data_IF_025207614827
#
_entry.id   IF_025207614827
#
_cell.length_a   1.000
_cell.length_b   1.000
_cell.length_c   1.000
_cell.angle_alpha   90.00
_cell.angle_beta   90.00
_cell.angle_gamma   90.00
#
_symmetry.space_group_name_H-M   'P 1'
#
loop_
_entity.id
_entity.type
_entity.pdbx_description
1 polymer ?
#
# COMPACT_ATOMS: atom_id res chain seq x y z
N UNK A 1 35.05 -22.95 41.60
CA UNK A 1 35.27 -22.81 40.52
C UNK A 1 34.07 -22.49 39.13
N UNK A 2 34.03 -21.50 39.33
CA UNK A 2 32.40 -21.42 38.44
C UNK A 2 32.73 -21.35 36.86
N UNK A 3 32.82 -21.83 36.29
CA UNK A 3 32.90 -21.66 34.57
C UNK A 3 31.73 -21.58 33.85
N UNK A 4 30.92 -20.19 34.35
CA UNK A 4 30.03 -19.98 32.72
C UNK A 4 30.13 -18.31 33.14
N UNK A 5 31.20 -17.53 32.77
CA UNK A 5 31.63 -16.15 32.30
C UNK A 5 30.54 -15.81 31.39
N UNK A 6 29.79 -15.31 31.92
CA UNK A 6 28.39 -15.09 31.02
C UNK A 6 28.49 -13.70 31.46
N UNK A 7 29.79 -13.12 30.31
CA UNK A 7 29.80 -11.50 30.24
C UNK A 7 28.89 -11.00 29.57
N UNK A 8 27.86 -10.45 30.22
CA UNK A 8 26.53 -9.39 30.09
C UNK A 8 27.13 -8.99 28.53
N UNK A 9 26.89 -8.63 27.80
CA UNK A 9 28.18 -7.43 26.51
C UNK A 9 27.27 -6.23 26.92
N UNK A 10 28.21 -5.33 27.17
CA UNK A 10 27.79 -3.98 27.60
C UNK A 10 26.96 -3.42 26.33
N UNK A 11 25.44 -3.43 26.93
CA UNK A 11 24.40 -2.44 25.89
C UNK A 11 25.24 -1.47 25.42
N UNK A 12 24.99 -1.00 24.33
CA UNK A 12 25.69 -0.40 23.19
C UNK A 12 25.18 1.27 23.75
N UNK A 13 26.45 1.80 24.17
CA UNK A 13 26.42 3.25 24.52
C UNK A 13 25.01 4.03 24.07
N UNK A 14 24.60 4.06 22.65
CA UNK A 14 23.42 4.44 22.33
C UNK A 14 22.32 3.58 22.97
N UNK A 15 22.35 2.65 23.48
CA UNK A 15 20.86 2.33 24.06
C UNK A 15 20.74 2.47 26.04
N UNK A 16 22.13 3.35 26.68
CA UNK A 16 22.24 3.85 27.71
C UNK A 16 21.40 5.45 27.74
N UNK A 17 21.00 5.98 26.74
CA UNK A 17 20.42 7.57 26.49
C UNK A 17 19.13 6.90 27.47
N UNK A 18 18.69 7.89 27.79
CA UNK A 18 17.13 7.74 27.85
C UNK A 18 15.99 7.56 26.52
N UNK A 19 15.04 6.44 26.72
CA UNK A 19 13.97 6.72 25.89
C UNK A 19 13.39 7.94 24.65
N UNK A 20 13.40 8.49 25.01
CA UNK A 20 12.57 10.43 25.02
C UNK A 20 14.66 10.88 24.60
N UNK A 21 15.22 10.61 24.63
CA UNK A 21 16.62 11.06 24.08
C UNK A 21 16.70 10.38 22.46
N UNK A 22 16.94 8.97 22.64
CA UNK A 22 16.92 7.82 21.66
C UNK A 22 15.58 8.20 20.75
N UNK A 23 14.46 8.79 21.09
CA UNK A 23 13.34 9.02 19.77
C UNK A 23 13.74 10.52 18.95
N UNK A 24 14.18 11.54 19.99
CA UNK A 24 14.93 12.13 19.36
C UNK A 24 15.93 12.47 18.02
N UNK A 25 16.54 11.29 18.79
CA UNK A 25 17.54 11.26 17.71
C UNK A 25 17.25 10.07 16.96
N UNK A 26 16.52 9.34 16.59
CA UNK A 26 15.35 8.55 15.66
C UNK A 26 14.30 9.63 14.34
N UNK A 27 14.28 10.74 15.04
CA UNK A 27 13.35 11.61 14.29
C UNK A 27 14.24 12.95 13.30
N UNK A 28 15.17 12.91 14.24
CA UNK A 28 16.67 13.62 13.38
C UNK A 28 17.05 12.28 12.11
N UNK A 29 17.11 11.11 12.63
CA UNK A 29 17.92 10.22 11.44
C UNK A 29 16.59 9.52 10.60
N UNK A 30 15.50 9.13 10.60
CA UNK A 30 14.22 8.93 10.28
C UNK A 30 12.80 10.08 10.01
N UNK A 31 13.80 11.23 9.14
CA UNK A 31 12.87 12.26 8.97
C UNK A 31 11.51 12.00 8.57
N UNK A 32 10.08 12.14 9.30
CA UNK A 32 9.23 12.36 9.25
C UNK A 32 9.16 13.94 8.42
N UNK A 33 9.20 13.76 7.00
CA UNK A 33 8.70 15.32 6.36
C UNK A 33 7.52 16.18 6.36
N UNK A 34 7.18 17.14 7.43
CA UNK A 34 6.34 17.59 7.58
C UNK A 34 5.16 18.01 6.27
N UNK A 35 5.73 18.18 5.25
CA UNK A 35 5.57 18.76 4.00
C UNK A 35 4.78 17.45 3.17
N UNK A 36 5.22 16.63 3.33
CA UNK A 36 4.44 15.09 2.80
C UNK A 36 3.84 14.08 3.40
N UNK A 37 2.55 14.11 2.81
CA UNK A 37 1.14 13.45 3.73
C UNK A 37 1.94 12.05 3.03
N UNK A 38 2.03 11.63 2.31
CA UNK A 38 1.74 10.47 1.32
C UNK A 38 3.69 9.81 1.43
N UNK A 39 3.50 8.62 1.70
CA UNK A 39 4.90 7.21 1.07
C UNK A 39 4.56 6.40 0.03
N UNK A 40 4.87 6.87 -1.14
CA UNK A 40 4.90 5.87 -2.05
C UNK A 40 5.96 4.36 -1.78
N UNK A 41 4.90 3.30 -2.43
CA UNK A 41 5.71 2.35 -2.06
C UNK A 41 5.52 1.47 -3.71
N UNK A 42 6.68 1.37 -3.89
CA UNK A 42 6.73 0.81 -5.47
C UNK A 42 6.61 -0.96 -5.43
N UNK A 43 6.01 -1.37 -6.07
CA UNK A 43 5.70 -2.92 -6.73
C UNK A 43 5.46 -3.15 -8.13
N UNK A 44 6.46 -4.27 -8.44
CA UNK A 44 5.87 -5.01 -9.64
C UNK A 44 5.01 -6.20 -9.44
N UNK A 45 4.78 -6.81 -10.85
CA UNK A 45 3.55 -8.35 -10.68
C UNK A 45 4.85 -8.95 -11.38
N UNK A 46 4.71 -10.38 -10.79
CA UNK A 46 5.17 -11.64 -11.21
C UNK A 46 3.85 -12.11 -11.80
N UNK A 47 3.63 -12.73 -12.90
CA UNK A 47 3.11 -13.42 -14.43
C UNK A 47 3.09 -15.00 -13.86
N UNK A 48 3.35 -15.79 -12.95
CA UNK A 48 4.03 -17.07 -12.59
C UNK A 48 3.42 -17.97 -14.02
N UNK A 49 2.37 -18.13 -14.09
CA UNK A 49 1.61 -19.03 -14.98
C UNK A 49 1.05 -18.20 -16.28
N UNK A 50 1.69 -17.59 -16.73
CA UNK A 50 1.23 -16.74 -17.98
C UNK A 50 2.45 -17.12 -19.04
N UNK A 51 2.00 -17.59 -20.45
CA UNK A 51 3.04 -18.13 -21.12
C UNK A 51 4.05 -16.91 -21.69
N UNK A 52 3.71 -15.24 -21.75
CA UNK A 52 4.38 -14.26 -22.09
C UNK A 52 3.98 -12.87 -21.17
N UNK A 53 4.20 -12.99 -19.80
CA UNK A 53 3.68 -12.07 -19.68
C UNK A 53 4.55 -10.59 -19.81
N UNK A 54 3.63 -9.23 -20.02
CA UNK A 54 4.67 -8.23 -20.23
C UNK A 54 3.77 -6.96 -19.66
N UNK A 55 4.60 -5.51 -19.64
CA UNK A 55 3.52 -4.57 -19.17
C UNK A 55 2.53 -4.27 -20.06
N UNK A 56 2.36 -5.28 -21.42
CA UNK A 56 1.06 -4.57 -22.21
C UNK A 56 0.26 -5.80 -22.21
N UNK A 57 0.08 -6.68 -21.65
CA UNK A 57 -0.41 -8.28 -21.20
C UNK A 57 -1.59 -8.54 -21.45
N UNK A 58 -2.43 -7.05 -20.56
CA UNK A 58 -3.92 -6.92 -20.62
C UNK A 58 -4.44 -5.58 -21.21
N UNK A 59 -3.42 -5.54 -21.97
CA UNK A 59 -4.49 -4.14 -23.14
C UNK A 59 -5.27 -5.31 -23.49
N UNK A 60 -6.65 -4.48 -24.17
CA UNK A 60 -7.76 -5.05 -25.09
C UNK A 60 -7.44 -5.42 -26.56
N UNK A 61 -6.35 -5.54 -26.70
CA UNK A 61 -5.89 -6.46 -27.97
C UNK A 61 -4.42 -7.32 -27.64
N UNK A 62 -4.25 -7.42 -26.30
CA UNK A 62 -2.95 -8.43 -25.71
C UNK A 62 -3.77 -9.34 -24.60
N UNK A 63 -4.17 -10.29 -25.13
CA UNK A 63 -5.00 -11.21 -23.62
C UNK A 63 -3.75 -12.83 -23.33
N UNK A 64 -3.12 -12.97 -22.78
CA UNK A 64 -2.49 -14.20 -22.63
C UNK A 64 -2.89 -15.21 -22.09
N UNK A 65 -2.36 -16.47 -22.94
CA UNK A 65 -2.51 -17.62 -22.17
C UNK A 65 -1.74 -18.36 -20.50
N UNK A 66 -2.52 -18.39 -20.05
CA UNK A 66 -2.69 -18.61 -18.83
C UNK A 66 -2.64 -20.60 -18.57
N UNK A 67 -1.90 -21.08 -17.63
CA UNK A 67 -1.45 -22.39 -17.34
C UNK A 67 -1.44 -22.90 -16.43
N UNK A 68 -2.31 -21.69 -15.53
CA UNK A 68 -2.41 -22.25 -14.05
C UNK A 68 -2.85 -23.20 -13.34
N UNK A 69 -2.69 -23.93 -12.18
CA UNK A 69 -3.55 -25.02 -11.77
C UNK A 69 -4.96 -25.14 -11.55
N UNK A 70 -5.47 -23.97 -11.42
CA UNK A 70 -6.99 -23.47 -11.09
C UNK A 70 -7.86 -23.96 -12.26
N UNK A 71 -7.18 -24.58 -13.32
CA UNK A 71 -8.27 -25.07 -14.26
C UNK A 71 -7.56 -25.85 -15.60
N UNK A 72 -8.63 -26.56 -15.15
CA UNK A 72 -7.90 -28.33 -15.90
C UNK A 72 -7.22 -28.06 -17.44
N UNK A 73 -7.37 -26.71 -18.39
CA UNK A 73 -7.06 -26.55 -19.80
C UNK A 73 -6.39 -25.31 -19.63
N UNK A 74 -5.66 -24.84 -20.45
CA UNK A 74 -5.32 -23.44 -21.21
C UNK A 74 -6.30 -22.57 -21.39
N UNK A 75 -6.08 -21.58 -20.72
CA UNK A 75 -6.98 -20.48 -20.65
C UNK A 75 -6.60 -19.39 -20.91
N UNK A 76 -8.13 -18.19 -20.89
CA UNK A 76 -7.50 -16.80 -20.79
C UNK A 76 -7.57 -15.98 -19.05
N UNK A 77 -6.43 -15.64 -18.96
CA UNK A 77 -6.44 -15.22 -17.43
C UNK A 77 -7.79 -14.77 -17.11
N UNK A 78 -8.20 -14.77 -16.42
CA UNK A 78 -9.54 -13.97 -15.25
C UNK A 78 -8.84 -14.19 -13.57
N UNK A 79 -9.49 -13.10 -13.57
CA UNK A 79 -9.45 -12.62 -11.83
C UNK A 79 -10.20 -13.38 -11.61
N UNK A 80 -9.70 -14.04 -10.04
CA UNK A 80 -10.60 -15.05 -9.02
C UNK A 80 -10.80 -16.55 -9.44
N UNK A 81 -10.83 -17.03 -10.59
CA UNK A 81 -10.88 -17.89 -11.44
C UNK A 81 -9.17 -18.30 -11.58
N UNK A 82 -8.33 -17.58 -11.96
CA UNK A 82 -6.86 -18.04 -11.65
C UNK A 82 -5.89 -17.28 -10.86
N UNK A 83 -4.98 -18.21 -10.67
CA UNK A 83 -4.10 -17.74 -9.35
C UNK A 83 -3.64 -16.16 -9.64
N UNK A 84 -3.73 -15.39 -8.56
CA UNK A 84 -3.07 -14.11 -8.42
C UNK A 84 -2.00 -13.91 -8.87
N UNK A 85 -1.40 -12.73 -9.31
CA UNK A 85 -0.16 -12.57 -9.25
C UNK A 85 0.74 -12.01 -8.21
N UNK A 86 1.96 -12.49 -8.21
CA UNK A 86 3.28 -12.39 -7.30
C UNK A 86 3.49 -10.60 -7.13
N UNK A 87 3.17 -10.21 -5.92
CA UNK A 87 3.50 -8.98 -5.55
C UNK A 87 4.82 -8.94 -5.02
N UNK A 88 5.78 -8.03 -6.05
CA UNK A 88 6.99 -7.95 -5.70
C UNK A 88 7.47 -6.48 -5.46
N UNK A 89 7.83 -6.22 -4.12
CA UNK A 89 8.21 -4.78 -3.41
C UNK A 89 9.27 -4.45 -4.16
N UNK A 90 9.97 -3.47 -4.41
CA UNK A 90 11.36 -2.99 -4.98
C UNK A 90 11.99 -2.47 -3.42
N UNK A 91 13.69 -3.01 -3.52
CA UNK A 91 14.08 -2.39 -2.71
C UNK A 91 14.70 -1.26 -3.05
N UNK A 92 15.33 -0.76 -2.05
CA UNK A 92 15.83 1.12 -2.04
C UNK A 92 16.84 1.26 -3.35
N UNK A 93 17.15 0.04 -3.14
CA UNK A 93 18.25 0.75 -5.04
C UNK A 93 17.55 0.34 -6.15
N UNK A 94 16.18 0.08 -6.41
CA UNK A 94 15.60 0.07 -7.52
C UNK A 94 15.12 1.39 -7.53
N UNK A 95 14.72 1.95 -9.23
CA UNK A 95 14.30 2.97 -9.57
C UNK A 95 13.27 3.67 -8.60
N UNK A 96 13.09 4.53 -8.39
CA UNK A 96 12.00 5.67 -7.39
C UNK A 96 11.08 5.84 -8.35
N UNK A 97 9.42 5.38 -8.00
CA UNK A 97 9.05 6.33 -8.96
C UNK A 97 7.38 7.00 -8.28
N UNK A 98 7.51 8.27 -8.60
CA UNK A 98 6.18 9.06 -8.23
C UNK A 98 5.36 9.15 -8.67
N UNK A 99 3.92 9.64 -8.55
CA UNK A 99 2.90 9.54 -9.15
C UNK A 99 2.63 11.22 -9.51
N UNK A 100 2.93 11.27 -10.79
CA UNK A 100 2.93 12.90 -11.31
C UNK A 100 1.80 13.02 -11.57
N UNK A 101 0.98 12.47 -12.80
CA UNK A 101 -0.44 12.81 -12.89
C UNK A 101 -1.22 11.30 -12.88
N UNK A 102 -2.40 11.54 -12.54
CA UNK A 102 -2.80 10.13 -12.33
C UNK A 102 -3.65 10.09 -13.92
N UNK A 103 -3.23 9.44 -14.56
CA UNK A 103 -4.01 9.72 -15.87
C UNK A 103 -5.55 8.23 -16.19
N UNK A 104 -6.47 8.53 -17.10
CA UNK A 104 -7.48 7.79 -17.22
C UNK A 104 -7.17 6.39 -17.68
N UNK A 105 -6.07 6.10 -18.57
CA UNK A 105 -5.46 4.50 -19.17
C UNK A 105 -4.50 4.62 -18.39
N UNK A 106 -3.38 5.20 -17.98
CA UNK A 106 -2.18 4.98 -17.33
C UNK A 106 -1.57 6.08 -16.65
N UNK A 107 -1.44 6.08 -15.36
CA UNK A 107 -0.81 6.90 -14.24
C UNK A 107 0.86 7.13 -15.31
N UNK A 108 0.31 8.58 -14.74
CA UNK A 108 2.21 9.43 -15.39
C UNK A 108 2.87 9.57 -14.04
N UNK A 109 3.76 8.61 -14.02
CA UNK A 109 4.84 8.33 -13.59
C UNK A 109 6.27 8.87 -13.62
N UNK A 110 6.91 9.65 -12.42
CA UNK A 110 8.38 10.30 -13.28
C UNK A 110 9.02 9.80 -11.66
N UNK A 111 10.35 9.72 -11.97
CA UNK A 111 11.50 9.53 -11.24
C UNK A 111 11.36 10.46 -10.10
N UNK A 112 11.54 10.13 -8.60
CA UNK A 112 12.04 10.77 -7.86
C UNK A 112 12.88 11.68 -7.60
N UNK A 113 12.86 13.25 -7.31
CA UNK A 113 13.48 14.08 -7.00
C UNK A 113 14.50 13.40 -6.14
N UNK A 114 15.78 13.70 -5.75
CA UNK A 114 16.41 13.78 -4.80
C UNK A 114 16.24 14.31 -3.26
N UNK A 115 15.65 15.20 -3.16
CA UNK A 115 14.80 15.89 -1.72
C UNK A 115 13.58 14.10 -1.38
N UNK A 116 13.25 13.71 -2.32
CA UNK A 116 11.99 12.64 -2.14
C UNK A 116 12.80 11.69 -1.97
N UNK A 117 13.79 11.29 -2.70
CA UNK A 117 14.56 10.03 -2.20
C UNK A 117 14.82 10.01 -0.88
N UNK A 118 15.82 10.77 -0.35
CA UNK A 118 15.99 11.63 0.84
C UNK A 118 15.04 11.07 1.90
N UNK A 119 13.76 11.27 1.84
CA UNK A 119 13.22 11.22 2.72
C UNK A 119 12.44 10.04 2.65
N UNK A 120 12.97 9.00 2.54
CA UNK A 120 12.32 7.39 2.12
C UNK A 120 12.75 7.06 3.71
N UNK A 121 11.65 6.33 4.35
CA UNK A 121 12.04 5.94 5.51
C UNK A 121 12.52 4.66 5.09
N UNK A 122 14.19 4.55 5.80
CA UNK A 122 14.92 3.22 5.69
C UNK A 122 14.90 2.55 7.22
N UNK A 123 14.56 1.10 6.79
CA UNK A 123 14.88 0.24 7.86
C UNK A 123 15.93 -0.67 7.55
N UNK A 124 16.75 0.09 7.16
CA UNK A 124 18.53 -0.09 6.93
C UNK A 124 19.25 -0.24 8.17
N UNK A 125 18.95 1.32 8.99
CA UNK A 125 19.20 1.79 10.29
C UNK A 125 19.21 1.11 10.99
N UNK A 126 17.90 0.23 11.16
CA UNK A 126 17.49 -0.36 12.50
C UNK A 126 17.35 -1.94 11.99
N UNK A 127 18.27 -2.52 11.63
CA UNK A 127 19.02 -4.25 11.54
C UNK A 127 19.17 -4.57 12.34
N UNK A 128 20.42 -3.51 13.71
CA UNK A 128 20.70 -3.90 14.89
C UNK A 128 20.49 -4.46 16.06
N UNK A 129 19.25 -4.19 16.18
CA UNK A 129 19.30 -5.16 17.70
C UNK A 129 17.33 -4.22 18.09
N UNK A 130 16.42 -5.25 18.54
CA UNK A 130 15.07 -5.47 18.67
C UNK A 130 14.09 -4.30 19.43
N UNK A 131 15.14 -3.72 20.43
CA UNK A 131 14.81 -2.54 21.37
C UNK A 131 14.90 -1.41 20.34
N UNK A 132 15.53 -1.21 19.40
CA UNK A 132 15.83 -0.02 18.28
C UNK A 132 14.70 -0.04 17.27
N UNK A 133 14.46 -1.77 16.90
CA UNK A 133 13.41 -1.83 15.92
C UNK A 133 11.99 -1.16 16.31
N UNK A 134 11.73 -2.08 18.14
CA UNK A 134 9.87 -1.38 18.37
C UNK A 134 10.45 0.02 18.93
N UNK A 135 10.98 0.67 18.96
CA UNK A 135 10.91 2.19 19.42
C UNK A 135 11.25 3.31 18.03
N UNK A 136 11.38 2.62 16.96
CA UNK A 136 11.50 2.90 15.86
C UNK A 136 10.19 2.82 14.89
N UNK A 137 9.64 1.66 14.79
CA UNK A 137 8.74 1.64 14.22
C UNK A 137 7.05 2.81 14.25
N UNK A 138 6.88 2.82 14.94
CA UNK A 138 6.04 4.01 15.07
C UNK A 138 6.31 5.69 14.22
N UNK A 139 7.86 5.67 14.31
CA UNK A 139 8.46 6.99 13.34
C UNK A 139 8.36 6.43 11.87
N UNK A 140 8.68 5.10 11.80
CA UNK A 140 7.99 4.66 10.43
C UNK A 140 6.99 4.37 9.31
N UNK A 141 6.27 4.38 10.24
CA UNK A 141 4.26 4.07 9.89
C UNK A 141 3.56 4.69 10.96
N UNK A 142 3.63 5.55 11.64
CA UNK A 142 2.55 6.40 12.49
C UNK A 142 2.72 7.86 11.75
N UNK A 143 1.32 8.54 11.69
CA UNK A 143 1.29 9.93 11.00
C UNK A 143 1.52 9.91 9.31
N UNK A 144 1.81 9.09 8.38
CA UNK A 144 1.92 8.47 7.08
C UNK A 144 0.95 8.03 6.40
N UNK A 145 0.46 8.61 5.33
CA UNK A 145 -0.46 7.78 4.42
C UNK A 145 0.20 6.76 3.23
N UNK A 146 -0.16 5.98 3.42
CA UNK A 146 0.90 4.84 2.51
C UNK A 146 -0.19 4.81 0.78
N UNK A 147 0.78 4.70 -0.41
CA UNK A 147 0.38 4.35 -1.51
C UNK A 147 0.71 3.53 -2.23
N UNK A 148 0.63 2.15 -2.61
CA UNK A 148 1.35 1.37 -3.61
C UNK A 148 1.13 1.97 -5.07
N UNK A 149 1.94 1.93 -5.63
CA UNK A 149 2.59 2.04 -7.06
C UNK A 149 3.19 1.28 -8.20
N UNK A 150 2.44 0.55 -8.96
CA UNK A 150 3.42 -0.26 -10.20
C UNK A 150 4.04 1.21 -11.44
N UNK A 151 5.00 0.41 -11.94
CA UNK A 151 5.68 0.97 -12.70
C UNK A 151 4.84 1.58 -14.00
N UNK A 152 5.57 1.19 -15.08
CA UNK A 152 5.52 2.38 -16.60
C UNK A 152 4.16 1.64 -16.98
N UNK A 153 3.52 0.42 -16.59
CA UNK A 153 2.25 -0.35 -17.17
C UNK A 153 1.06 0.69 -16.78
N UNK A 154 -0.18 0.94 -17.72
CA UNK A 154 -1.05 1.58 -17.75
C UNK A 154 -1.53 1.01 -17.20
N UNK A 155 -2.73 0.05 -17.31
CA UNK A 155 -3.81 -0.77 -16.72
C UNK A 155 -3.60 -1.81 -15.43
N UNK A 156 -2.32 -1.89 -15.00
CA UNK A 156 -1.37 -3.68 -14.45
C UNK A 156 -1.94 -3.18 -12.45
N UNK A 157 -3.48 -2.62 -12.00
CA UNK A 157 -3.80 -1.83 -10.96
C UNK A 157 -4.01 -2.91 -10.30
N UNK A 158 -3.82 -3.77 -9.68
CA UNK A 158 -3.81 -4.62 -8.21
C UNK A 158 -3.09 -3.99 -7.32
N UNK A 159 -3.79 -2.57 -7.17
CA UNK A 159 -2.97 -1.75 -6.13
C UNK A 159 -3.57 -1.98 -4.49
N UNK A 160 -5.64 -2.47 -5.19
CA UNK A 160 -5.89 -2.91 -3.17
C UNK A 160 -5.41 -4.41 -3.32
N UNK A 161 -5.57 -4.97 -4.05
CA UNK A 161 -4.35 -6.51 -3.71
C UNK A 161 -2.65 -6.37 -3.25
N UNK A 162 -2.53 -5.34 -3.89
CA UNK A 162 -0.19 -4.68 -3.86
C UNK A 162 -0.69 -4.74 -2.10
N UNK A 163 -1.66 -3.91 -1.82
CA UNK A 163 -1.77 -2.79 -0.86
C UNK A 163 -1.83 -4.30 0.37
N UNK A 164 -3.10 -5.27 0.23
CA UNK A 164 -2.98 -6.31 1.11
C UNK A 164 -2.20 -6.65 1.35
N UNK A 165 -1.75 -7.32 0.33
CA UNK A 165 -0.26 -8.60 -0.02
C UNK A 165 1.39 -7.48 1.27
N UNK A 166 0.76 -6.54 0.86
CA UNK A 166 2.15 -5.79 1.81
C UNK A 166 2.11 -5.49 3.22
N UNK A 167 0.68 -5.17 3.21
CA UNK A 167 0.16 -5.31 5.08
C UNK A 167 0.08 -6.45 5.62
N UNK A 168 -0.12 -7.61 4.97
CA UNK A 168 -0.07 -8.83 5.22
C UNK A 168 1.75 -9.04 5.65
N UNK A 169 2.32 -9.07 4.69
CA UNK A 169 3.94 -9.13 5.15
C UNK A 169 4.74 -8.36 6.07
N UNK A 170 4.07 -7.30 6.35
CA UNK A 170 4.77 -6.72 7.67
C UNK A 170 3.85 -6.74 8.79
N UNK A 171 4.83 -6.90 10.05
CA UNK A 171 4.92 -7.23 11.30
C UNK A 171 3.57 -7.08 12.02
N UNK A 172 2.86 -7.71 12.90
CA UNK A 172 1.73 -7.01 13.69
C UNK A 172 1.85 -5.91 14.44
N UNK A 173 3.07 -5.71 14.59
CA UNK A 173 3.08 -4.21 15.47
C UNK A 173 3.49 -3.24 14.57
N UNK A 174 4.52 -3.59 13.13
CA UNK A 174 4.25 -2.32 12.40
C UNK A 174 3.07 -1.98 11.60
N UNK A 175 2.27 -3.31 11.38
CA UNK A 175 0.53 -2.81 11.23
C UNK A 175 -0.01 -0.99 12.19
N UNK A 176 0.32 -2.25 13.44
CA UNK A 176 -0.30 -0.97 14.67
C UNK A 176 -0.15 0.59 14.51
N UNK A 177 1.35 0.57 13.99
CA UNK A 177 1.14 1.78 13.78
C UNK A 177 0.88 2.85 12.39
N UNK A 178 -0.21 2.08 11.29
CA UNK A 178 -0.49 2.78 10.23
C UNK A 178 -1.39 3.28 10.54
N UNK A 179 -1.48 4.42 10.37
CA UNK A 179 -2.74 5.95 10.81
C UNK A 179 -2.95 5.81 9.37
N UNK A 180 -3.26 5.71 7.99
CA UNK A 180 -3.74 5.92 6.82
C UNK A 180 -3.57 5.29 5.67
N UNK A 181 -3.98 5.18 4.90
CA UNK A 181 -3.70 4.43 3.73
C UNK A 181 -4.44 5.00 2.51
N UNK A 182 -4.04 5.42 1.39
CA UNK A 182 -4.30 5.65 -0.32
C UNK A 182 -4.60 4.61 -0.98
N UNK A 183 -5.34 4.75 -1.67
CA UNK A 183 -5.99 3.96 -3.32
C UNK A 183 -6.36 5.25 -3.99
N UNK A 184 -5.30 4.50 -5.47
CA UNK A 184 -6.13 5.17 -6.51
C UNK A 184 -7.39 3.89 -7.64
N UNK A 185 -8.62 4.61 -7.32
CA UNK A 185 -9.73 4.03 -7.93
C UNK A 185 -9.63 4.29 -9.42
N UNK A 186 -10.07 3.96 -10.22
CA UNK A 186 -10.04 3.72 -11.64
C UNK A 186 -10.70 2.86 -12.47
N UNK A 187 -11.34 2.77 -13.36
CA UNK A 187 -11.90 1.88 -14.50
C UNK A 187 -10.60 1.08 -14.86
N UNK A 188 -10.87 -0.28 -15.69
CA UNK A 188 -9.61 -0.83 -16.09
C UNK A 188 -8.52 -1.07 -15.25
N UNK A 189 -8.96 -1.68 -13.91
CA UNK A 189 -8.41 -2.83 -13.46
C UNK A 189 -7.75 -3.91 -14.63
N UNK A 190 -7.02 -4.00 -15.39
CA UNK A 190 -6.64 -4.87 -16.34
C UNK A 190 -6.66 -6.64 -16.33
N UNK A 191 -7.07 -7.13 -15.25
CA UNK A 191 -7.61 -8.45 -15.11
C UNK A 191 -8.95 -8.83 -14.94
N UNK A 192 -9.44 -7.87 -14.29
CA UNK A 192 -10.88 -7.93 -13.80
C UNK A 192 -11.82 -7.14 -14.21
N UNK A 193 -12.98 -8.21 -14.56
CA UNK A 193 -14.01 -7.27 -15.16
C UNK A 193 -14.76 -5.94 -14.05
N UNK A 194 -15.14 -5.02 -14.92
CA UNK A 194 -15.48 -3.74 -13.88
C UNK A 194 -17.03 -3.95 -12.30
N UNK A 195 -17.19 -5.30 -12.68
CA UNK A 195 -17.76 -6.13 -11.55
C UNK A 195 -16.79 -6.95 -10.79
N UNK A 196 -15.83 -7.10 -11.27
CA UNK A 196 -14.53 -7.81 -10.11
C UNK A 196 -13.89 -6.81 -9.12
N UNK A 197 -13.81 -5.24 -9.38
CA UNK A 197 -12.95 -4.75 -8.38
C UNK A 197 -13.56 -4.32 -7.67
N UNK A 198 -14.74 -4.47 -7.26
CA UNK A 198 -15.14 -4.69 -5.82
C UNK A 198 -15.13 -5.14 -4.89
N UNK A 199 -14.99 -6.68 -5.29
CA UNK A 199 -14.51 -8.13 -4.04
C UNK A 199 -13.13 -7.14 -3.71
N UNK A 200 -12.04 -6.84 -4.80
CA UNK A 200 -10.91 -6.69 -3.96
C UNK A 200 -10.75 -5.40 -3.03
N UNK A 201 -11.68 -4.67 -3.17
CA UNK A 201 -11.70 -3.29 -2.01
C UNK A 201 -12.67 -3.98 -1.05
N UNK A 202 -13.61 -4.92 -1.20
CA UNK A 202 -14.02 -5.24 0.16
C UNK A 202 -12.74 -6.61 0.82
N UNK A 203 -12.01 -7.44 -0.19
CA UNK A 203 -11.18 -7.75 0.71
C UNK A 203 -10.24 -6.83 1.54
N UNK A 204 -9.73 -5.40 0.58
CA UNK A 204 -8.66 -4.81 1.55
C UNK A 204 -9.44 -4.46 2.94
N UNK A 205 -10.78 -3.76 2.72
CA UNK A 205 -11.85 -3.07 3.37
C UNK A 205 -11.78 -3.90 4.80
N UNK A 206 -12.18 -5.13 4.59
CA UNK A 206 -12.39 -5.92 5.67
C UNK A 206 -11.02 -6.01 6.57
N UNK A 207 -10.02 -6.47 5.53
CA UNK A 207 -8.72 -6.39 6.02
C UNK A 207 -8.39 -5.37 6.64
N UNK A 208 -8.71 -4.22 6.80
CA UNK A 208 -8.16 -2.65 6.92
C UNK A 208 -8.99 -2.89 8.73
N UNK A 209 -10.30 -3.04 8.86
CA UNK A 209 -11.00 -3.28 9.90
C UNK A 209 -10.04 -3.86 10.71
N UNK A 210 -10.28 -5.22 10.35
CA UNK A 210 -9.54 -6.39 10.98
C UNK A 210 -8.12 -6.36 12.08
N UNK A 211 -7.24 -5.77 11.06
CA UNK A 211 -5.69 -6.10 10.82
C UNK A 211 -4.79 -4.63 11.70
N UNK A 212 -5.64 -3.36 11.17
CA UNK A 212 -5.23 -2.44 11.35
C UNK A 212 -5.78 -1.54 12.61
N UNK A 213 -5.49 -1.40 13.33
CA UNK A 213 -6.44 -1.02 15.01
C UNK A 213 -6.05 0.50 15.30
N UNK A 214 -4.98 1.19 14.12
CA UNK A 214 -4.82 2.78 14.68
C UNK A 214 -5.18 3.20 13.01
N UNK A 215 -5.37 2.32 12.04
CA UNK A 215 -5.67 3.16 10.91
C UNK A 215 -6.79 3.40 11.09
N UNK A 216 -7.17 4.97 11.13
CA UNK A 216 -8.12 5.77 11.12
C UNK A 216 -8.74 6.49 9.58
N UNK A 217 -7.98 6.40 8.62
CA UNK A 217 -8.21 7.23 7.21
C UNK A 217 -7.88 6.15 6.15
N UNK A 218 -8.87 5.86 5.27
CA UNK A 218 -8.90 5.50 3.88
C UNK A 218 -9.04 6.49 2.90
N UNK A 219 -8.02 7.06 2.47
CA UNK A 219 -8.03 7.77 1.36
C UNK A 219 -8.42 6.93 0.02
N UNK A 220 -9.58 7.32 -0.70
CA UNK A 220 -9.62 6.69 -2.07
C UNK A 220 -10.12 8.07 -3.08
N UNK A 221 -8.75 8.44 -3.65
CA UNK A 221 -8.82 8.65 -5.19
C UNK A 221 -9.55 8.40 -5.74
N UNK A 222 -10.36 9.20 -6.65
CA UNK A 222 -11.51 8.74 -7.70
C UNK A 222 -11.17 9.37 -9.19
N UNK A 223 -11.29 8.74 -9.92
CA UNK A 223 -11.40 9.30 -11.63
C UNK A 223 -12.60 8.98 -12.14
N UNK A 224 -12.51 9.78 -13.10
CA UNK A 224 -14.19 9.79 -13.65
C UNK A 224 -13.90 8.27 -14.57
N UNK A 225 -15.29 6.98 -13.47
CA UNK A 225 -15.13 6.28 -13.67
C UNK A 225 -16.46 5.58 -13.08
N UNK A 226 -16.89 4.40 -13.89
CA UNK A 226 -18.19 4.16 -13.55
C UNK A 226 -17.45 2.72 -11.93
N UNK A 227 -17.00 3.09 -11.18
CA UNK A 227 -16.43 2.14 -10.30
C UNK A 227 -17.66 2.77 -9.44
N UNK A 228 -17.75 1.22 -8.60
CA UNK A 228 -18.64 1.29 -7.72
C UNK A 228 -17.81 1.16 -6.36
N UNK A 229 -18.39 1.86 -5.31
CA UNK A 229 -16.97 2.50 -4.17
C UNK A 229 -18.08 1.56 -3.05
N UNK A 230 -19.16 1.14 -3.64
CA UNK A 230 -20.08 0.41 -2.43
C UNK A 230 -19.38 -0.41 -1.38
N UNK A 231 -17.87 -0.76 -1.92
CA UNK A 231 -17.42 -2.18 -0.94
C UNK A 231 -16.36 -1.25 -0.35
N UNK A 232 -15.98 -0.23 0.02
CA UNK A 232 -15.36 0.57 0.89
C UNK A 232 -16.74 0.60 2.19
N UNK A 233 -18.24 0.30 2.16
CA UNK A 233 -18.60 0.79 3.15
C UNK A 233 -18.46 -0.20 4.63
N UNK A 234 -17.59 -1.35 4.29
CA UNK A 234 -17.00 -2.06 5.07
C UNK A 234 -16.61 -1.57 6.37
N UNK A 235 -15.35 -0.25 5.61
CA UNK A 235 -14.24 0.13 6.78
C UNK A 235 -15.60 0.65 8.19
N UNK A 236 -16.64 1.50 7.71
CA UNK A 236 -17.68 1.63 8.82
C UNK A 236 -18.21 0.65 9.64
N UNK A 237 -17.92 -0.16 9.82
CA UNK A 237 -17.97 -1.42 10.74
C UNK A 237 -16.92 -1.34 11.91
N UNK A 238 -15.93 -0.16 11.47
CA UNK A 238 -15.41 0.78 13.13
C UNK A 238 -15.77 1.85 12.80
N UNK A 239 -16.06 2.45 14.58
CA UNK A 239 -16.97 3.60 14.21
C UNK A 239 -15.90 4.87 14.13
N UNK A 240 -14.59 4.36 14.38
CA UNK A 240 -13.25 5.31 14.22
C UNK A 240 -12.73 5.57 12.82
N UNK A 241 -13.14 4.99 12.07
CA UNK A 241 -12.85 5.09 10.49
C UNK A 241 -13.71 6.33 9.96
N UNK A 242 -12.58 6.65 9.06
CA UNK A 242 -13.06 7.95 8.36
C UNK A 242 -12.32 7.44 6.84
N UNK A 243 -13.80 7.72 5.72
CA UNK A 243 -13.32 7.66 3.88
C UNK A 243 -13.34 8.81 4.02
N UNK A 244 -11.83 9.25 3.03
CA UNK A 244 -11.89 10.36 2.26
C UNK A 244 -11.55 10.57 0.58
N UNK A 245 -12.68 10.66 0.08
CA UNK A 245 -13.15 10.42 -0.74
C UNK A 245 -12.41 11.54 -1.77
N UNK A 246 -11.82 11.65 -2.82
CA UNK A 246 -10.72 13.01 -3.51
C UNK A 246 -11.68 12.40 -5.16
N UNK A 247 -12.15 13.19 -5.96
CA UNK A 247 -12.89 13.12 -6.99
C UNK A 247 -11.61 14.24 -7.98
N UNK A 248 -11.24 13.61 -8.73
CA UNK A 248 -9.99 13.99 -9.98
C UNK A 248 -10.94 14.80 -11.20
N UNK A 249 -12.17 15.07 -11.19
CA UNK A 249 -12.65 15.23 -12.55
C UNK A 249 -12.61 16.70 -12.44
N UNK A 250 -11.48 17.36 -12.70
CA UNK A 250 -11.64 18.98 -13.59
C UNK A 250 -11.40 19.71 -12.33
N UNK A 251 -11.96 19.38 -10.89
CA UNK A 251 -11.88 20.37 -9.98
C UNK A 251 -11.49 19.40 -8.88
N UNK A 252 -10.81 19.57 -7.75
CA UNK A 252 -10.23 18.36 -6.79
C UNK A 252 -11.46 18.74 -5.59
N UNK A 253 -12.44 17.89 -5.70
CA UNK A 253 -13.05 18.13 -4.83
C UNK A 253 -12.97 16.69 -3.74
N UNK A 254 -13.11 17.19 -2.46
CA UNK A 254 -12.86 16.69 -1.48
C UNK A 254 -14.21 15.75 -0.42
N UNK A 255 -14.34 14.91 -0.10
CA UNK A 255 -15.52 14.56 0.59
C UNK A 255 -15.18 13.56 1.83
N UNK A 256 -15.52 13.89 3.04
CA UNK A 256 -14.67 13.08 4.18
C UNK A 256 -16.51 12.69 4.73
N UNK A 257 -16.26 10.65 5.11
CA UNK A 257 -17.35 10.21 5.42
C UNK A 257 -16.99 9.29 6.31
N UNK A 258 -18.22 9.68 7.96
CA UNK A 258 -17.30 9.16 9.20
C UNK A 258 -18.50 8.21 9.64
N UNK A 259 -19.66 7.72 8.55
CA UNK A 259 -21.19 6.89 8.73
C UNK A 259 -20.95 6.68 7.28
N UNK A 260 -21.19 5.29 7.47
CA UNK A 260 -21.88 4.39 6.47
C UNK A 260 -22.93 5.32 5.44
N UNK A 261 -24.10 5.55 6.43
CA UNK A 261 -25.56 6.12 5.96
C UNK A 261 -24.90 7.23 5.00
N UNK A 262 -24.44 8.48 5.35
CA UNK A 262 -23.61 9.26 4.41
C UNK A 262 -22.46 8.68 3.38
N UNK A 263 -22.37 7.83 3.28
CA UNK A 263 -21.58 7.61 2.23
C UNK A 263 -22.41 6.82 1.65
N UNK A 264 -23.34 6.08 1.25
CA UNK A 264 -23.78 5.18 0.63
C UNK A 264 -25.43 5.86 0.29
N UNK A 265 -25.68 6.98 0.82
CA UNK A 265 -26.40 8.32 0.03
C UNK A 265 -25.51 9.07 -1.03
N UNK A 266 -24.26 9.28 -0.84
CA UNK A 266 -23.96 10.06 -1.36
C UNK A 266 -23.60 8.99 -2.85
N UNK A 267 -22.89 7.70 -2.76
CA UNK A 267 -23.01 7.17 -4.05
C UNK A 267 -24.44 6.59 -4.74
N UNK A 268 -24.94 7.04 -4.42
CA UNK A 268 -26.81 6.92 -4.95
C UNK A 268 -27.29 8.02 -5.85
N UNK A 269 -26.61 9.19 -5.81
CA UNK A 269 -26.93 10.02 -6.36
C UNK A 269 -26.21 10.45 -7.48
#
# INVERSE_FOLDING_TARGET
>A
MDATGNRTRPASPFLRLPPHIRKKIYVYLLPIHPGESVTTINYDLAWPFLQHPSSTTFTPHQLDLCKCPQQAQEHIYTRYLCHAPKVCIHPKSAPYWILEEPGPAFNILRPASEAEEMQRPDAGVIRLNRMLYEETLPLLYSGRNFLLLTGICSRGRYQAHATLIWLSTISPTARAHITSISLLVQSNEEDCRDEDAPEAYRKLAKYVVQNLGNCKHVCVNVWPSLIELGAFSELFRREDMCVILKEHHGQKRTHEFRDRKAFMRFLAK
#
